data_IF_927926618477
#
_entry.id   IF_927926618477
#
_cell.length_a   1.000
_cell.length_b   1.000
_cell.length_c   1.000
_cell.angle_alpha   90.00
_cell.angle_beta   90.00
_cell.angle_gamma   90.00
#
_symmetry.space_group_name_H-M   'P 1'
#
loop_
_entity.id
_entity.type
_entity.pdbx_description
1 polymer ?
#
# COMPACT_ATOMS: atom_id res chain seq x y z
N UNK A 1 21.68 -1.94 2.21
CA UNK A 1 20.81 -2.37 1.58
C UNK A 1 19.51 -1.31 2.22
N UNK A 2 19.08 -1.06 1.47
CA UNK A 2 17.55 -0.46 1.89
C UNK A 2 16.68 -0.89 2.33
N UNK A 3 15.47 -0.23 2.72
CA UNK A 3 14.49 -0.87 3.34
C UNK A 3 13.46 0.02 3.24
N UNK A 4 12.01 0.12 3.24
CA UNK A 4 11.06 0.95 3.37
C UNK A 4 9.72 0.47 4.00
N UNK A 5 9.41 0.83 5.50
CA UNK A 5 8.49 0.96 5.64
C UNK A 5 7.30 1.73 5.73
N UNK A 6 5.84 0.74 5.53
CA UNK A 6 4.88 1.24 5.37
C UNK A 6 3.75 0.74 6.39
N UNK A 7 3.45 2.18 6.94
CA UNK A 7 2.57 1.86 7.61
C UNK A 7 1.00 1.91 7.27
N UNK A 8 0.30 1.00 7.02
CA UNK A 8 -1.26 0.67 6.90
C UNK A 8 -2.06 1.11 7.95
N UNK A 9 -2.34 2.17 7.94
CA UNK A 9 -3.19 2.77 9.22
C UNK A 9 -5.03 1.88 8.90
N UNK A 10 -5.55 2.55 7.85
CA UNK A 10 -6.90 2.26 7.53
C UNK A 10 -7.37 2.73 5.87
N UNK A 11 -8.82 1.98 5.75
CA UNK A 11 -9.12 2.54 4.48
C UNK A 11 -10.78 3.05 4.95
N UNK A 12 -10.99 3.97 3.39
CA UNK A 12 -12.11 4.54 3.88
C UNK A 12 -13.03 4.24 2.88
N UNK A 13 -14.19 4.34 2.79
CA UNK A 13 -15.69 4.15 1.68
C UNK A 13 -15.06 3.08 0.63
N UNK A 14 -14.22 2.03 1.19
CA UNK A 14 -14.30 0.71 0.39
C UNK A 14 -15.13 0.32 -0.95
N UNK A 15 -14.97 0.42 -2.10
CA UNK A 15 -16.81 -0.01 -3.28
C UNK A 15 -16.79 -1.08 -2.86
N UNK A 16 -17.85 -1.40 -2.37
CA UNK A 16 -18.58 -2.57 -2.53
C UNK A 16 -18.25 -3.34 -4.06
N UNK A 17 -18.39 -4.10 -4.23
CA UNK A 17 -18.86 -5.15 -5.99
C UNK A 17 -19.70 -5.41 -5.59
N UNK A 18 -20.33 -5.98 -4.85
CA UNK A 18 -21.51 -6.70 -4.79
C UNK A 18 -22.81 -6.07 -3.80
N UNK A 19 -24.19 -5.84 -4.40
CA UNK A 19 -25.30 -5.20 -3.79
C UNK A 19 -25.54 -6.00 -2.36
N UNK A 20 -25.23 -6.94 -2.33
CA UNK A 20 -25.56 -8.05 -0.95
C UNK A 20 -24.55 -8.65 -0.29
N UNK A 21 -23.08 -8.40 -0.73
CA UNK A 21 -21.99 -8.90 -0.33
C UNK A 21 -21.16 -7.34 0.13
N UNK A 22 -20.80 -7.39 1.64
CA UNK A 22 -19.75 -6.69 2.53
C UNK A 22 -18.39 -7.29 2.19
N UNK A 23 -17.66 -6.16 1.38
CA UNK A 23 -16.00 -6.57 1.08
C UNK A 23 -15.44 -6.98 2.51
N UNK A 24 -14.22 -8.13 2.12
CA UNK A 24 -13.05 -8.16 2.84
C UNK A 24 -11.83 -7.59 2.21
N UNK A 25 -11.53 -6.67 2.17
CA UNK A 25 -10.14 -5.87 2.23
C UNK A 25 -9.24 -5.71 2.92
N UNK A 26 -8.10 -5.97 1.52
CA UNK A 26 -6.53 -6.12 2.32
C UNK A 26 -5.74 -4.99 1.81
N UNK A 27 -4.79 -4.74 1.76
CA UNK A 27 -3.24 -4.02 1.06
C UNK A 27 -2.36 -4.59 1.45
N UNK A 28 -2.15 -4.92 -0.09
CA UNK A 28 -0.45 -5.58 -0.76
C UNK A 28 0.04 -4.68 -1.22
N UNK A 29 1.59 -4.40 -0.74
CA UNK A 29 2.29 -3.48 -1.73
C UNK A 29 3.58 -4.62 -2.04
N UNK A 30 4.03 -3.69 -3.28
CA UNK A 30 5.18 -4.51 -3.45
C UNK A 30 6.23 -3.28 -5.00
N UNK A 31 7.50 -3.41 -4.84
CA UNK A 31 8.16 -3.14 -5.65
C UNK A 31 8.08 -3.00 -7.13
N UNK A 32 8.77 -2.35 -7.78
CA UNK A 32 8.98 -2.79 -9.45
C UNK A 32 9.02 -3.96 -9.03
N UNK A 33 10.38 -5.07 -9.03
CA UNK A 33 10.34 -6.16 -9.01
C UNK A 33 9.27 -7.15 -7.92
N UNK A 34 8.47 -7.63 -8.56
CA UNK A 34 6.78 -8.21 -7.96
C UNK A 34 7.45 -9.23 -7.63
N UNK A 35 8.58 -9.86 -7.28
CA UNK A 35 9.22 -11.04 -6.52
C UNK A 35 8.79 -11.04 -5.15
N UNK A 36 8.62 -9.82 -4.65
CA UNK A 36 8.88 -9.60 -3.08
C UNK A 36 7.47 -8.43 -2.63
N UNK A 37 6.70 -9.02 -2.00
CA UNK A 37 5.31 -8.77 -1.43
C UNK A 37 4.65 -8.61 -0.40
N UNK A 38 4.36 -7.57 0.28
CA UNK A 38 3.37 -7.77 1.39
C UNK A 38 2.57 -7.27 1.53
N UNK A 39 1.87 -8.20 2.57
CA UNK A 39 0.18 -7.70 2.75
C UNK A 39 -0.14 -7.72 3.92
N UNK A 40 -1.58 -6.46 4.24
CA UNK A 40 -1.94 -6.56 5.40
C UNK A 40 -2.71 -7.86 5.79
N UNK A 41 -3.08 -7.92 6.83
CA UNK A 41 -4.73 -9.10 7.73
C UNK A 41 -5.85 -8.69 6.84
N UNK A 42 -6.39 -9.25 6.39
CA UNK A 42 -7.76 -9.25 5.66
C UNK A 42 -8.81 -8.56 7.07
N UNK A 43 -9.56 -7.69 6.39
CA UNK A 43 -10.74 -7.40 7.33
C UNK A 43 -11.99 -7.58 7.16
N UNK A 44 -12.86 -8.50 7.37
CA UNK A 44 -13.76 -9.34 7.03
C UNK A 44 -15.00 -8.11 6.94
N UNK A 45 -15.97 -8.10 6.19
CA UNK A 45 -17.27 -7.10 5.95
C UNK A 45 -16.77 -5.84 6.54
N UNK A 46 -15.73 -4.97 5.74
CA UNK A 46 -15.55 -3.77 6.41
C UNK A 46 -15.54 -2.93 5.11
N UNK A 47 -16.40 -1.93 5.39
CA UNK A 47 -16.09 -0.58 3.69
C UNK A 47 -14.84 0.56 4.70
N UNK A 48 -14.64 0.59 6.25
CA UNK A 48 -13.90 1.56 6.73
C UNK A 48 -13.03 0.47 7.38
N UNK A 49 -11.90 -0.43 6.78
CA UNK A 49 -11.11 -1.33 7.46
C UNK A 49 -10.16 -0.32 8.70
N UNK A 50 -9.61 -1.00 9.53
CA UNK A 50 -8.29 -0.32 10.11
C UNK A 50 -7.19 -1.19 10.64
N UNK A 51 -6.27 -1.51 9.75
CA UNK A 51 -4.92 -2.36 9.48
C UNK A 51 -4.22 -2.20 10.77
N UNK A 52 -4.08 -0.52 10.91
CA UNK A 52 -2.71 -0.66 11.82
C UNK A 52 -1.40 -1.37 11.71
N UNK A 53 -1.26 -1.70 10.39
CA UNK A 53 -0.08 -2.84 10.12
C UNK A 53 1.06 -2.22 9.46
N UNK A 54 2.13 -2.74 10.47
CA UNK A 54 3.74 -1.89 9.76
C UNK A 54 4.03 -3.24 8.78
N UNK A 55 4.35 -2.73 7.07
CA UNK A 55 4.30 -3.75 6.09
C UNK A 55 5.83 -3.35 5.60
N UNK A 56 7.06 -3.96 6.02
CA UNK A 56 8.52 -3.94 5.58
C UNK A 56 8.80 -4.89 4.18
N UNK A 57 9.56 -3.83 3.24
CA UNK A 57 9.72 -3.65 1.54
C UNK A 57 11.32 -4.24 2.35
N UNK A 58 11.79 -5.28 1.54
CA UNK A 58 13.70 -4.59 1.70
C UNK A 58 13.92 -4.63 0.67
N UNK A 59 15.45 -4.31 0.34
CA UNK A 59 16.20 -4.43 -1.07
C UNK A 59 16.08 -3.56 -2.19
N UNK A 60 15.16 -2.12 -1.50
CA UNK A 60 14.93 -1.44 -2.41
C UNK A 60 16.42 -0.48 -3.16
N UNK A 61 15.73 -0.36 -4.23
CA UNK A 61 16.94 -0.07 -5.62
C UNK A 61 16.26 1.86 -5.41
N UNK A 62 17.48 2.69 -6.17
CA UNK A 62 17.33 4.11 -6.14
C UNK A 62 15.95 4.55 -7.21
N UNK A 63 15.55 3.31 -7.82
CA UNK A 63 14.57 4.24 -8.71
C UNK A 63 13.16 3.79 -8.61
N UNK A 64 13.00 2.40 -7.50
CA UNK A 64 11.81 1.93 -7.55
C UNK A 64 10.61 2.53 -7.04
N UNK A 65 9.62 2.33 -7.50
CA UNK A 65 7.83 2.49 -7.59
C UNK A 65 7.67 1.54 -6.35
N UNK A 66 6.81 2.41 -5.30
CA UNK A 66 6.32 1.50 -4.56
C UNK A 66 4.46 1.38 -4.93
N UNK A 67 4.35 -0.01 -5.36
CA UNK A 67 2.88 -0.08 -5.39
C UNK A 67 2.05 -0.63 -4.83
N UNK A 68 1.01 0.05 -4.52
CA UNK A 68 -0.03 -0.51 -3.52
C UNK A 68 -1.28 -0.57 -3.94
N UNK A 69 -1.93 -1.93 -3.61
CA UNK A 69 -2.99 -2.51 -4.31
C UNK A 69 -4.19 -2.68 -3.13
N UNK A 70 -5.26 -2.55 -3.31
CA UNK A 70 -6.42 -2.55 -2.40
C UNK A 70 -7.62 -3.95 -2.91
N UNK A 71 -7.27 -4.88 -2.29
CA UNK A 71 -7.97 -6.40 -3.09
C UNK A 71 -9.10 -6.46 -1.91
N UNK A 72 -9.98 -7.33 -2.81
CA UNK A 72 -10.81 -7.96 -2.36
C UNK A 72 -10.79 -9.14 -1.61
N UNK A 73 -10.73 -9.85 -0.79
CA UNK A 73 -10.51 -11.23 -0.73
C UNK A 73 -11.73 -12.12 -0.82
N UNK A 74 -12.24 -12.07 -2.12
CA UNK A 74 -13.69 -13.09 -2.13
C UNK A 74 -12.77 -14.41 -2.52
N UNK A 75 -13.86 -15.38 -1.90
CA UNK A 75 -13.45 -16.64 -1.77
C UNK A 75 -12.67 -17.67 -3.16
N UNK A 76 -12.89 -16.83 -4.17
CA UNK A 76 -12.82 -17.98 -5.28
C UNK A 76 -11.54 -17.49 -5.87
N UNK A 77 -11.60 -15.41 -5.78
CA UNK A 77 -10.11 -14.97 -6.66
C UNK A 77 -9.91 -13.61 -5.83
N UNK A 78 -8.51 -13.34 -5.56
CA UNK A 78 -8.20 -11.98 -5.16
C UNK A 78 -8.93 -10.72 -6.18
N UNK A 79 -9.93 -10.05 -6.09
CA UNK A 79 -10.01 -8.89 -7.00
C UNK A 79 -9.89 -7.55 -6.69
N UNK A 80 -8.74 -6.71 -7.30
CA UNK A 80 -7.99 -5.41 -7.20
C UNK A 80 -9.06 -4.65 -6.99
N UNK A 81 -9.74 -3.83 -6.43
CA UNK A 81 -10.31 -2.92 -5.93
C UNK A 81 -9.72 -1.60 -6.47
N UNK A 82 -8.40 -1.27 -6.06
CA UNK A 82 -7.96 -0.41 -6.30
C UNK A 82 -6.19 -0.19 -6.48
N UNK A 83 -5.06 0.40 -7.29
CA UNK A 83 -3.83 1.03 -7.09
C UNK A 83 -3.89 1.88 -6.87
N UNK A 84 -2.26 2.14 -6.14
CA UNK A 84 -2.02 3.51 -6.30
C UNK A 84 -0.71 3.63 -6.35
N UNK A 85 0.53 4.01 -7.09
CA UNK A 85 1.89 4.07 -7.34
C UNK A 85 2.45 5.15 -7.05
N UNK A 86 3.67 4.74 -6.15
CA UNK A 86 4.73 5.97 -5.46
C UNK A 86 5.72 6.02 -5.83
N UNK A 87 6.36 7.07 -6.52
CA UNK A 87 8.01 6.55 -7.26
C UNK A 87 8.82 7.55 -6.10
N UNK A 88 9.59 6.25 -5.32
CA UNK A 88 10.47 6.48 -4.21
C UNK A 88 11.60 7.39 -4.69
N UNK A 89 11.95 7.45 -5.50
CA UNK A 89 13.02 8.70 -5.93
C UNK A 89 12.53 9.76 -6.24
N UNK A 90 11.58 10.43 -6.60
CA UNK A 90 10.76 11.36 -6.26
C UNK A 90 10.16 11.99 -4.85
N UNK A 91 10.04 10.70 -4.16
CA UNK A 91 9.41 11.04 -3.12
C UNK A 91 11.15 11.59 -2.14
N UNK A 92 12.28 10.76 -2.45
CA UNK A 92 13.37 11.08 -1.82
C UNK A 92 13.87 12.54 -2.05
N UNK A 93 13.67 12.72 -3.18
CA UNK A 93 14.43 14.40 -3.75
C UNK A 93 13.56 15.46 -3.17
N UNK A 94 12.04 15.21 -3.12
CA UNK A 94 11.40 15.84 -2.61
C UNK A 94 11.32 16.58 -0.73
N UNK A 95 11.93 15.01 0.04
CA UNK A 95 12.27 15.24 1.22
C UNK A 95 13.60 15.83 1.55
N UNK A 96 15.02 15.55 0.32
CA UNK A 96 15.81 16.67 0.44
C UNK A 96 16.33 17.71 0.36
N UNK A 97 14.68 18.50 -0.99
CA UNK A 97 14.84 19.59 -0.66
C UNK A 97 14.05 20.39 0.49
N UNK A 98 13.37 20.23 0.86
CA UNK A 98 12.46 20.20 2.35
C UNK A 98 12.89 20.85 3.03
N UNK A 99 14.14 19.96 3.35
CA UNK A 99 15.37 20.02 4.36
C UNK A 99 16.54 20.82 4.32
N UNK A 100 16.82 21.50 2.93
CA UNK A 100 17.67 22.03 2.89
C UNK A 100 17.55 23.75 2.69
N UNK A 101 16.47 23.81 2.41
CA UNK A 101 15.05 25.19 2.68
C UNK A 101 15.00 25.88 3.87
N UNK A 102 15.21 25.07 5.31
CA UNK A 102 14.99 25.64 6.33
C UNK A 102 15.91 26.25 7.20
N UNK A 103 16.99 26.76 6.20
CA UNK A 103 18.57 26.69 6.79
C UNK A 103 18.96 28.53 6.44
N UNK A 104 17.66 29.19 6.07
CA UNK A 104 17.60 30.28 5.61
C UNK A 104 17.18 31.33 6.89
#
# INVERSE_FOLDING_TARGET
MAQIQVTVVEGRNIKRKDLFSESDPFVQIYLDDKNIKQKTRVKHNSKNPQWNQILVLNHLHGQDTLHVDVCDDDKIKYDKIGSFEIDLHELYEKHRIENCSSDN
#
